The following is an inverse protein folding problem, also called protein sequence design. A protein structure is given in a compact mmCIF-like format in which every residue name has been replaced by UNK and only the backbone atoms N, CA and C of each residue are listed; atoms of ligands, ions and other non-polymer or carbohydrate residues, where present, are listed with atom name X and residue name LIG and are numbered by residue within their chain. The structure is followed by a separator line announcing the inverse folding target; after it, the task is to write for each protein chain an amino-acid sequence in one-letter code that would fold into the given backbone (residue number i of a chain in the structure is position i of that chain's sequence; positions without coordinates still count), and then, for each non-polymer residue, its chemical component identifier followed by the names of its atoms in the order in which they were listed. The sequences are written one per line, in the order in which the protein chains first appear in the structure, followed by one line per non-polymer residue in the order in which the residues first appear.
data_IF_609556556284
#
_entry.id   IF_609556556284
#
_cell.length_a   1.000
_cell.length_b   1.000
_cell.length_c   1.000
_cell.angle_alpha   90.00
_cell.angle_beta   90.00
_cell.angle_gamma   90.00
#
_symmetry.space_group_name_H-M   'P 1'
#
loop_
_entity.id
_entity.type
_entity.pdbx_description
1 polymer ?
#
# COMPACT_ATOMS: atom_id res chain seq x y z
N UNK A 1 27.47 -23.29 -39.43
CA UNK A 1 26.55 -22.93 -38.27
C UNK A 1 26.63 -22.02 -37.37
N UNK A 2 25.35 -21.44 -37.65
CA UNK A 2 25.47 -19.96 -37.17
C UNK A 2 24.56 -19.70 -35.82
N UNK A 3 25.28 -19.38 -35.03
CA UNK A 3 24.10 -19.37 -32.82
C UNK A 3 23.33 -18.28 -33.36
N UNK A 4 22.11 -18.68 -33.27
CA UNK A 4 21.58 -17.10 -33.32
C UNK A 4 21.40 -16.84 -31.69
N UNK A 5 22.36 -15.85 -30.53
CA UNK A 5 22.48 -15.42 -29.95
C UNK A 5 20.83 -14.43 -29.49
N UNK A 6 20.27 -15.06 -28.90
CA UNK A 6 18.71 -14.70 -28.27
C UNK A 6 19.04 -13.53 -27.36
N UNK A 7 19.16 -12.09 -27.59
CA UNK A 7 19.18 -11.16 -26.78
C UNK A 7 17.60 -11.38 -26.35
N UNK A 8 17.81 -12.20 -24.90
CA UNK A 8 16.83 -11.58 -23.82
C UNK A 8 16.73 -9.99 -23.73
N UNK A 9 15.96 -8.97 -24.05
CA UNK A 9 15.99 -7.75 -23.64
C UNK A 9 15.61 -7.65 -22.35
N UNK A 10 15.59 -7.28 -21.19
CA UNK A 10 14.86 -7.49 -19.89
C UNK A 10 13.76 -6.35 -20.23
N UNK A 11 12.54 -6.94 -19.79
CA UNK A 11 11.27 -6.74 -19.27
C UNK A 11 11.74 -5.17 -18.97
N UNK A 12 11.22 -3.89 -19.63
CA UNK A 12 11.48 -2.77 -18.56
C UNK A 12 10.65 -2.90 -17.55
N UNK A 13 10.40 -2.87 -16.29
CA UNK A 13 10.09 -2.79 -15.19
C UNK A 13 9.16 -2.19 -15.07
N UNK A 14 7.52 -2.00 -15.14
CA UNK A 14 6.69 -1.33 -15.20
C UNK A 14 6.62 -0.54 -14.37
N UNK A 15 6.96 0.57 -14.38
CA UNK A 15 7.06 1.62 -12.72
C UNK A 15 5.44 1.83 -12.31
N UNK A 16 5.21 1.97 -10.73
CA UNK A 16 3.67 2.83 -10.37
C UNK A 16 3.57 3.72 -11.26
N UNK A 17 1.99 3.97 -11.51
CA UNK A 17 1.47 5.10 -12.33
C UNK A 17 1.59 6.17 -11.71
N UNK A 18 2.08 7.15 -12.09
CA UNK A 18 1.97 8.69 -10.75
C UNK A 18 0.10 8.88 -11.12
N UNK A 19 -0.23 9.37 -10.04
CA UNK A 19 -0.97 10.56 -9.78
C UNK A 19 -1.26 11.16 -8.84
N UNK A 20 -0.47 12.45 -9.19
CA UNK A 20 -0.65 13.08 -7.50
C UNK A 20 -1.31 14.31 -7.50
N UNK A 21 -2.76 13.55 -6.81
CA UNK A 21 -3.71 13.70 -6.42
C UNK A 21 -4.13 13.15 -4.53
N UNK A 22 -4.88 13.75 -4.59
CA UNK A 22 -5.35 12.59 -2.87
C UNK A 22 -5.36 11.41 -2.81
N UNK A 23 -4.79 10.72 -1.84
CA UNK A 23 -4.58 8.89 -2.08
C UNK A 23 -4.14 8.80 -3.32
N UNK A 24 -3.42 9.35 -4.18
CA UNK A 24 -2.32 9.02 -5.29
C UNK A 24 -0.73 9.00 -4.97
N UNK A 25 0.02 8.78 -5.53
CA UNK A 25 1.53 8.59 -5.55
C UNK A 25 1.95 9.74 -6.31
N UNK A 26 3.00 10.27 -6.08
CA UNK A 26 4.21 11.29 -6.73
C UNK A 26 4.90 10.23 -7.07
N UNK A 27 5.57 10.79 -8.34
CA UNK A 27 6.67 10.02 -8.85
C UNK A 27 7.98 11.43 -9.17
N UNK A 28 8.84 11.02 -8.24
CA UNK A 28 9.65 12.44 -8.37
C UNK A 28 11.24 12.47 -8.43
N UNK A 29 11.73 12.62 -9.28
CA UNK A 29 12.99 12.46 -9.87
C UNK A 29 13.96 12.96 -9.09
N UNK A 30 15.00 12.59 -8.26
CA UNK A 30 15.81 12.75 -7.26
C UNK A 30 17.36 13.73 -7.64
N UNK A 31 18.15 12.75 -8.19
CA UNK A 31 19.30 13.20 -8.89
C UNK A 31 19.87 12.15 -9.96
N UNK A 32 21.07 11.71 -10.99
CA UNK A 32 21.37 10.98 -12.01
C UNK A 32 21.83 9.57 -11.11
N UNK A 33 21.83 8.93 -12.00
CA UNK A 33 22.58 7.71 -11.34
C UNK A 33 23.95 7.69 -11.44
N UNK A 34 24.93 8.14 -11.38
CA UNK A 34 25.78 7.90 -11.20
C UNK A 34 25.90 8.52 -9.36
N UNK A 35 25.00 9.37 -9.18
CA UNK A 35 25.19 9.99 -7.82
C UNK A 35 25.09 9.16 -6.46
N UNK A 36 25.34 9.31 -5.69
CA UNK A 36 24.74 8.20 -4.00
C UNK A 36 23.67 8.67 -4.12
N UNK A 37 22.89 7.61 -3.23
CA UNK A 37 21.61 7.00 -3.36
C UNK A 37 21.00 8.60 -1.72
N UNK A 38 20.29 9.37 -2.71
CA UNK A 38 19.88 10.33 -1.44
C UNK A 38 18.49 9.78 -0.56
N UNK A 39 18.82 10.41 -0.10
CA UNK A 39 17.58 10.33 1.26
C UNK A 39 16.79 11.07 1.21
N UNK A 40 15.05 11.44 1.27
CA UNK A 40 13.96 11.82 1.10
C UNK A 40 12.67 11.82 2.33
N UNK A 41 12.32 13.07 2.61
CA UNK A 41 11.21 12.83 3.31
C UNK A 41 9.93 13.83 3.29
N UNK A 42 8.96 13.16 3.07
CA UNK A 42 7.39 14.23 3.22
C UNK A 42 6.78 14.11 3.84
N UNK A 43 6.44 15.70 4.61
CA UNK A 43 5.84 15.99 5.75
C UNK A 43 6.15 14.81 7.51
N UNK A 44 7.85 15.29 7.46
CA UNK A 44 8.45 14.60 8.61
C UNK A 44 8.94 12.73 8.29
N UNK A 45 8.17 12.09 7.17
CA UNK A 45 8.11 10.67 6.66
C UNK A 45 9.16 10.76 5.89
N UNK A 46 10.03 9.40 6.22
CA UNK A 46 10.89 8.99 4.85
C UNK A 46 10.55 8.37 3.85
N UNK A 47 10.29 8.55 2.41
CA UNK A 47 9.85 7.89 1.46
C UNK A 47 10.87 7.40 0.88
N UNK A 48 9.90 6.09 0.40
CA UNK A 48 10.61 5.02 -0.60
C UNK A 48 11.25 5.87 -1.84
N UNK A 49 13.07 5.40 -2.17
CA UNK A 49 13.89 6.13 -2.99
C UNK A 49 14.22 4.91 -3.58
N UNK A 50 13.99 4.73 -5.02
CA UNK A 50 14.97 3.39 -5.48
C UNK A 50 15.65 3.94 -6.93
N UNK A 51 16.50 3.42 -7.76
CA UNK A 51 17.34 3.68 -8.30
C UNK A 51 16.90 3.18 -10.12
N UNK A 52 16.73 3.98 -10.89
CA UNK A 52 15.91 3.17 -12.39
C UNK A 52 17.00 3.64 -13.32
N UNK A 53 17.09 3.34 -14.52
CA UNK A 53 18.65 3.37 -15.38
C UNK A 53 19.24 4.89 -15.80
N UNK A 54 18.40 5.83 -15.29
CA UNK A 54 18.72 7.47 -15.59
C UNK A 54 18.51 8.46 -14.33
N UNK A 55 18.31 7.48 -13.07
CA UNK A 55 18.11 8.42 -11.99
C UNK A 55 17.98 7.49 -10.76
N UNK A 56 18.10 8.47 -9.63
CA UNK A 56 17.25 8.50 -8.77
C UNK A 56 15.75 8.89 -8.38
N UNK A 57 15.00 8.10 -7.94
CA UNK A 57 13.63 8.52 -7.55
C UNK A 57 13.11 8.14 -6.14
N UNK A 58 11.90 9.10 -5.96
CA UNK A 58 11.56 9.06 -4.88
C UNK A 58 9.83 8.62 -4.98
N UNK A 59 9.37 7.77 -4.27
CA UNK A 59 7.54 7.02 -4.65
C UNK A 59 7.20 7.90 -2.64
N UNK A 60 6.38 9.07 -3.10
CA UNK A 60 5.77 9.87 -2.44
C UNK A 60 4.52 9.43 -2.35
N UNK A 61 3.82 8.61 -1.16
CA UNK A 61 2.23 8.24 -0.71
C UNK A 61 1.30 9.86 -0.57
N UNK A 62 0.34 10.10 -0.90
CA UNK A 62 -0.34 11.24 -0.66
C UNK A 62 -1.88 10.51 -0.10
N UNK A 63 -1.64 11.41 0.98
CA UNK A 63 -2.73 11.45 2.08
C UNK A 63 -4.15 11.50 1.26
N UNK A 64 -5.35 11.10 1.63
CA UNK A 64 -6.84 11.48 1.60
C UNK A 64 -6.60 12.57 1.94
N UNK A 65 -6.47 12.98 2.80
CA UNK A 65 -6.25 14.36 3.62
C UNK A 65 -5.95 15.53 2.79
N UNK A 66 -4.74 15.05 1.96
CA UNK A 66 -3.85 16.02 1.95
C UNK A 66 -4.36 17.55 1.00
N UNK A 67 -4.05 18.43 1.15
CA UNK A 67 -5.06 19.54 0.66
C UNK A 67 -4.42 19.84 -0.91
N UNK A 68 -4.94 19.98 -1.85
CA UNK A 68 -4.69 20.22 -3.44
C UNK A 68 -3.73 21.30 -3.33
N UNK A 69 -2.65 21.70 -3.98
CA UNK A 69 -2.06 22.46 -4.33
C UNK A 69 -0.34 21.89 -4.21
N UNK A 70 0.63 23.09 -3.99
CA UNK A 70 2.04 22.88 -4.07
C UNK A 70 2.66 22.54 -2.71
N UNK A 71 3.45 21.55 -2.68
CA UNK A 71 3.91 20.82 -1.83
C UNK A 71 5.66 20.28 -2.14
N UNK A 72 6.07 20.00 -1.07
CA UNK A 72 7.66 20.22 -0.88
C UNK A 72 8.55 18.69 -0.31
N UNK A 73 9.12 17.56 -1.06
CA UNK A 73 9.87 16.97 -0.97
C UNK A 73 11.05 17.78 -0.46
N UNK A 74 11.83 16.85 0.66
CA UNK A 74 12.88 17.17 1.67
C UNK A 74 13.91 16.46 1.09
N UNK A 75 14.95 16.75 0.49
CA UNK A 75 15.53 15.90 -0.23
C UNK A 75 17.51 16.10 0.72
N UNK A 76 18.06 14.94 1.51
CA UNK A 76 19.59 14.73 1.76
C UNK A 76 20.30 14.69 0.89
N UNK A 77 21.25 15.09 0.48
CA UNK A 77 22.04 14.93 -0.71
C UNK A 77 23.17 13.98 0.60
N UNK A 78 23.13 12.54 0.69
CA UNK A 78 24.10 11.73 1.57
C UNK A 78 25.54 12.27 1.86
N UNK A 79 26.06 12.71 0.70
CA UNK A 79 27.79 12.81 0.43
C UNK A 79 28.46 14.31 0.33
N UNK A 80 27.29 15.05 0.55
CA UNK A 80 27.60 16.44 0.46
C UNK A 80 27.98 16.53 1.97
N UNK A 81 29.59 17.44 1.91
CA UNK A 81 30.44 18.69 3.41
C UNK A 81 30.14 19.74 3.00
N UNK A 82 29.71 20.49 3.73
CA UNK A 82 28.41 19.96 4.90
C UNK A 82 26.98 19.21 3.87
N UNK A 83 26.49 18.49 4.79
CA UNK A 83 25.26 17.96 4.43
C UNK A 83 24.17 19.15 3.78
N UNK A 84 23.85 19.04 2.45
CA UNK A 84 22.35 20.16 1.66
C UNK A 84 21.70 19.29 2.01
N UNK A 85 20.56 20.08 2.75
CA UNK A 85 19.06 19.50 2.51
C UNK A 85 18.65 20.86 1.08
N UNK A 86 17.70 20.07 -0.14
CA UNK A 86 17.56 20.81 -1.08
C UNK A 86 15.52 20.38 -1.08
N UNK A 87 14.32 21.28 -1.63
CA UNK A 87 13.29 20.82 -1.27
C UNK A 87 13.02 20.87 -3.07
N UNK A 88 12.73 19.83 -3.43
CA UNK A 88 11.97 19.76 -4.65
C UNK A 88 10.45 19.85 -4.64
N UNK A 89 9.59 20.55 -5.37
CA UNK A 89 8.48 20.98 -5.28
C UNK A 89 7.49 20.24 -6.47
N UNK A 90 6.42 19.75 -6.07
CA UNK A 90 5.53 19.03 -6.82
C UNK A 90 4.30 20.08 -6.35
N UNK A 91 2.95 19.13 -7.79
CA UNK A 91 2.13 19.92 -7.20
C UNK A 91 0.70 18.43 -7.13
N UNK A 92 0.17 18.83 -6.38
CA UNK A 92 -1.02 17.88 -6.31
C UNK A 92 -2.34 18.48 -6.64
N UNK A 93 -3.07 17.78 -7.46
CA UNK A 93 -4.30 18.25 -8.23
C UNK A 93 -5.32 17.83 -7.62
N UNK A 94 -6.84 18.68 -7.65
CA UNK A 94 -7.55 18.13 -6.78
C UNK A 94 -8.58 16.84 -7.73
N UNK A 95 -8.63 16.10 -6.44
CA UNK A 95 -9.85 14.61 -7.01
C UNK A 95 -11.01 14.77 -6.02
N UNK A 96 -12.07 13.79 -6.31
CA UNK A 96 -12.89 14.07 -5.88
C UNK A 96 -13.47 12.47 -6.02
N UNK A 97 -13.71 12.28 -4.70
CA UNK A 97 -13.89 10.48 -4.34
C UNK A 97 -15.84 10.38 -4.35
N UNK A 98 -16.45 9.22 -4.99
CA UNK A 98 -17.90 8.73 -5.06
C UNK A 98 -18.55 8.43 -3.63
N UNK A 99 -18.91 8.57 -3.27
CA UNK A 99 -20.01 8.43 -2.12
C UNK A 99 -20.17 6.87 -2.32
N UNK A 100 -20.35 5.80 -1.37
CA UNK A 100 -20.28 4.31 -1.49
C UNK A 100 -21.65 4.23 0.04
N UNK A 101 -22.73 3.47 -0.50
CA UNK A 101 -23.77 2.99 0.84
C UNK A 101 -23.27 1.42 0.90
N UNK A 102 -23.18 1.39 1.96
CA UNK A 102 -23.02 -0.14 2.14
C UNK A 102 -23.60 -0.61 3.13
N UNK A 103 -24.31 -1.72 3.21
CA UNK A 103 -25.40 -2.54 4.20
C UNK A 103 -23.86 -3.28 4.92
N UNK A 104 -24.09 -2.92 6.58
CA UNK A 104 -23.26 -4.16 7.69
C UNK A 104 -24.57 -5.26 7.97
N UNK A 105 -24.41 -6.13 8.09
CA UNK A 105 -25.38 -6.85 8.79
C UNK A 105 -25.03 -7.03 10.09
N UNK A 106 -24.24 -7.30 10.82
CA UNK A 106 -23.48 -6.87 12.30
C UNK A 106 -23.41 -5.16 12.44
N UNK A 107 -24.63 -5.22 13.56
CA UNK A 107 -24.44 -3.59 13.97
C UNK A 107 -23.19 -3.23 14.90
N UNK A 108 -22.86 -4.53 15.34
CA UNK A 108 -22.14 -4.30 16.44
C UNK A 108 -20.48 -3.74 15.83
N UNK A 109 -20.02 -4.05 14.49
CA UNK A 109 -19.41 -3.61 13.45
C UNK A 109 -19.48 -2.38 12.95
N UNK A 110 -20.31 -1.80 13.00
CA UNK A 110 -21.41 -0.44 12.47
C UNK A 110 -20.81 0.76 13.93
N UNK A 111 -21.18 0.41 14.82
CA UNK A 111 -21.24 1.23 16.20
C UNK A 111 -21.08 0.22 17.51
N UNK A 112 -19.57 -0.18 17.77
CA UNK A 112 -18.81 -0.63 18.76
C UNK A 112 -19.75 -0.47 19.88
N UNK A 113 -19.81 -1.43 21.42
CA UNK A 113 -20.63 -1.12 21.85
C UNK A 113 -18.97 -0.86 22.81
N UNK A 114 -19.46 -0.29 24.08
CA UNK A 114 -17.97 0.23 25.19
C UNK A 114 -17.22 -0.54 25.27
N UNK A 115 -18.03 -1.76 25.62
CA UNK A 115 -16.86 -3.62 25.50
C UNK A 115 -15.67 -3.43 24.66
N UNK A 116 -16.64 -3.04 23.47
CA UNK A 116 -15.06 -3.39 22.24
C UNK A 116 -14.42 -2.53 21.98
N UNK A 117 -14.26 -1.18 22.49
CA UNK A 117 -13.48 0.04 22.36
C UNK A 117 -12.16 0.22 23.06
N UNK A 118 -11.83 -0.89 23.93
CA UNK A 118 -10.06 -0.89 24.65
C UNK A 118 -9.69 -1.96 23.10
N UNK A 119 -10.73 -2.81 23.13
CA UNK A 119 -9.57 -3.54 21.64
C UNK A 119 -9.86 -2.61 20.53
N UNK A 120 -10.33 -2.25 20.36
CA UNK A 120 -10.22 -1.36 19.53
C UNK A 120 -8.81 -0.44 18.97
N UNK A 121 -9.05 0.49 19.98
CA UNK A 121 -8.01 1.42 19.94
C UNK A 121 -6.51 0.80 20.62
N UNK A 122 -6.53 -0.72 21.15
CA UNK A 122 -5.35 -1.02 20.67
C UNK A 122 -5.34 -1.46 19.88
N UNK A 123 -6.37 -2.11 19.04
CA UNK A 123 -5.40 -2.32 17.40
C UNK A 123 -5.39 -1.48 16.21
N UNK A 124 -6.04 -0.10 16.67
CA UNK A 124 -5.76 0.91 15.74
C UNK A 124 -4.44 1.21 15.89
N UNK A 125 -3.74 1.38 17.48
CA UNK A 125 -2.47 1.76 17.46
C UNK A 125 -1.40 0.73 17.04
N UNK A 126 -1.69 -0.11 16.99
CA UNK A 126 -1.11 -1.52 16.83
C UNK A 126 -0.89 -1.17 14.71
N UNK A 127 -2.08 -1.23 14.42
CA UNK A 127 -2.00 -1.02 12.60
C UNK A 127 -1.19 0.20 12.58
N UNK A 128 -1.25 1.58 13.14
CA UNK A 128 -0.59 2.85 12.77
C UNK A 128 0.90 2.64 12.96
N UNK A 129 1.36 1.76 13.71
CA UNK A 129 2.54 1.65 14.26
C UNK A 129 3.69 0.49 12.50
N UNK A 130 2.24 -0.50 12.55
CA UNK A 130 2.86 -1.26 11.36
C UNK A 130 2.52 -0.50 9.83
N UNK A 131 2.03 0.29 9.93
CA UNK A 131 1.96 0.79 8.57
C UNK A 131 3.09 2.06 8.56
N UNK A 132 4.07 2.74 10.23
CA UNK A 132 4.72 3.48 9.77
C UNK A 132 6.30 2.82 10.12
N UNK A 133 5.89 1.32 9.73
CA UNK A 133 7.22 0.73 9.74
C UNK A 133 8.06 0.52 8.85
N UNK A 134 9.24 0.88 9.14
CA UNK A 134 10.20 1.60 8.17
C UNK A 134 11.68 -0.13 8.45
N UNK A 135 12.00 -0.27 7.14
CA UNK A 135 13.01 -1.36 7.32
C UNK A 135 13.87 -0.74 5.95
N UNK A 136 15.50 -0.48 5.80
CA UNK A 136 16.31 -0.04 4.98
C UNK A 136 16.16 -1.42 3.82
N UNK A 137 15.97 -0.66 2.78
CA UNK A 137 15.91 -2.36 1.54
C UNK A 137 16.61 -1.70 0.53
N UNK A 138 17.58 -1.97 -0.18
CA UNK A 138 18.44 -1.61 -1.15
C UNK A 138 17.78 -1.65 -2.63
N UNK A 139 16.64 -2.74 -2.95
CA UNK A 139 16.19 -3.60 -3.62
C UNK A 139 14.89 -3.46 -2.98
N UNK A 140 13.62 -2.77 -3.88
CA UNK A 140 12.20 -2.81 -3.62
C UNK A 140 11.01 -3.32 -4.70
N UNK A 141 10.93 -4.50 -4.68
CA UNK A 141 9.78 -5.30 -6.03
C UNK A 141 9.02 -4.01 -6.03
N UNK A 142 8.91 -3.42 -7.00
CA UNK A 142 7.46 -2.09 -7.23
C UNK A 142 6.65 -2.98 -8.32
N UNK A 143 7.26 -4.08 -8.84
CA UNK A 143 5.74 -5.06 -9.55
C UNK A 143 4.97 -5.91 -9.28
N UNK A 144 3.88 -5.38 -8.27
CA UNK A 144 2.59 -5.69 -8.05
C UNK A 144 1.99 -6.41 -8.86
N UNK A 145 1.64 -7.91 -8.33
CA UNK A 145 0.26 -8.22 -8.87
C UNK A 145 -0.98 -8.44 -8.01
N UNK A 146 -2.00 -8.22 -8.51
CA UNK A 146 -3.56 -8.40 -8.02
C UNK A 146 -3.87 -9.53 -7.12
N UNK A 147 -3.59 -9.50 -5.88
CA UNK A 147 -3.56 -10.68 -4.86
C UNK A 147 -4.28 -11.61 -4.93
N UNK A 148 -5.38 -11.89 -5.84
CA UNK A 148 -6.72 -12.89 -6.19
C UNK A 148 -7.05 -12.16 -7.11
N UNK A 149 -7.59 -13.76 -8.01
CA UNK A 149 -8.21 -13.34 -9.43
C UNK A 149 -9.77 -13.70 -8.88
N UNK A 150 -10.71 -12.34 -9.43
CA UNK A 150 -11.35 -11.86 -9.20
C UNK A 150 -12.13 -10.48 -9.59
N UNK A 151 -13.04 -9.85 -9.96
CA UNK A 151 -13.30 -8.58 -10.59
C UNK A 151 -13.28 -7.82 -9.09
N UNK A 152 -12.88 -6.50 -9.61
CA UNK A 152 -13.15 -5.01 -8.67
C UNK A 152 -14.47 -4.61 -8.43
N UNK A 153 -14.90 -4.90 -6.58
CA UNK A 153 -15.99 -4.65 -6.17
C UNK A 153 -16.46 -3.16 -5.57
N UNK A 154 -15.15 -2.65 -5.21
CA UNK A 154 -14.74 -1.73 -4.62
C UNK A 154 -13.65 -0.78 -4.68
N UNK A 155 -13.37 0.87 -5.03
CA UNK A 155 -11.91 0.99 -5.32
C UNK A 155 -11.64 1.27 -4.17
N UNK A 156 -10.73 2.12 -3.64
CA UNK A 156 -9.66 3.00 -2.97
C UNK A 156 -10.52 4.46 -3.44
N UNK A 157 -10.54 4.79 -2.30
CA UNK A 157 -10.94 6.76 -1.76
C UNK A 157 -12.49 6.22 -1.32
N UNK A 158 -13.57 5.62 -2.14
CA UNK A 158 -14.58 5.69 -2.40
C UNK A 158 -15.30 6.44 -0.76
N UNK A 159 -15.70 7.03 -0.42
CA UNK A 159 -16.61 7.93 0.66
C UNK A 159 -18.10 6.64 1.39
N UNK A 160 -17.45 6.13 2.23
CA UNK A 160 -18.11 5.10 2.76
C UNK A 160 -19.22 5.76 3.79
N UNK A 161 -20.62 5.44 3.57
CA UNK A 161 -21.76 5.34 4.27
C UNK A 161 -22.28 3.93 4.66
N UNK A 162 -22.10 3.46 6.19
CA UNK A 162 -22.77 2.34 6.72
C UNK A 162 -23.58 2.41 7.65
N UNK A 163 -24.95 1.55 6.78
CA UNK A 163 -26.34 1.81 7.77
C UNK A 163 -26.64 2.86 8.03
N UNK A 164 -26.19 4.13 6.97
CA UNK A 164 -26.49 5.39 7.03
C UNK A 164 -25.56 6.60 7.88
N UNK A 165 -24.66 5.42 8.14
CA UNK A 165 -23.34 6.69 8.95
C UNK A 165 -22.33 6.91 8.26
N UNK A 166 -21.66 7.78 8.06
CA UNK A 166 -20.33 8.09 7.62
C UNK A 166 -19.58 7.74 8.32
N UNK A 167 -18.47 7.20 7.43
CA UNK A 167 -17.28 6.27 7.98
C UNK A 167 -15.85 6.98 7.24
N UNK A 168 -14.88 6.48 7.77
CA UNK A 168 -13.48 6.67 7.00
C UNK A 168 -13.73 6.05 5.80
N UNK A 169 -12.94 7.14 4.50
CA UNK A 169 -12.89 6.23 2.95
C UNK A 169 -12.02 5.43 3.36
N UNK A 170 -12.59 4.22 1.82
CA UNK A 170 -12.16 3.30 1.60
C UNK A 170 -10.78 3.30 1.26
N UNK A 171 -9.42 2.45 2.45
CA UNK A 171 -8.13 2.49 2.58
C UNK A 171 -7.43 1.79 1.52
N UNK A 172 -8.33 0.79 0.32
CA UNK A 172 -8.14 0.13 -0.17
C UNK A 172 -8.89 -0.41 -1.42
N UNK A 173 -8.89 -1.72 -2.14
CA UNK A 173 -9.53 -2.45 -2.66
C UNK A 173 -9.85 -3.15 -2.33
N UNK A 174 -11.64 -3.63 -2.94
CA UNK A 174 -11.83 -4.86 -2.62
C UNK A 174 -12.18 -5.51 -3.95
N UNK A 175 -11.57 -7.13 -3.83
CA UNK A 175 -11.70 -7.75 -4.86
C UNK A 175 -12.82 -9.41 -4.73
N UNK A 176 -13.63 -8.50 -5.44
CA UNK A 176 -14.61 -9.83 -5.16
C UNK A 176 -14.69 -11.39 -5.35
N UNK A 177 -14.75 -12.01 -4.29
CA UNK A 177 -14.19 -13.89 -4.45
C UNK A 177 -14.58 -14.43 -3.55
N UNK A 178 -14.74 -15.72 -3.29
CA UNK A 178 -15.49 -17.09 -2.90
C UNK A 178 -14.95 -16.71 -1.51
N UNK A 179 -15.21 -17.34 -0.75
CA UNK A 179 -14.81 -17.85 0.58
C UNK A 179 -13.99 -19.04 0.03
N UNK A 180 -12.34 -19.30 0.71
CA UNK A 180 -11.92 -20.29 0.32
C UNK A 180 -10.73 -20.00 -1.09
N UNK A 181 -10.98 -18.94 -1.72
CA UNK A 181 -9.95 -18.02 -3.06
C UNK A 181 -8.63 -18.00 -2.42
N UNK A 182 -7.87 -18.41 -2.80
CA UNK A 182 -6.38 -18.47 -2.42
C UNK A 182 -6.11 -16.91 -2.79
N UNK A 183 -5.49 -16.40 -1.83
CA UNK A 183 -4.66 -15.05 -1.45
C UNK A 183 -3.05 -15.15 -1.67
N UNK A 184 -3.10 -14.15 -2.78
CA UNK A 184 -0.97 -14.73 -2.69
C UNK A 184 -0.55 -12.98 -2.69
N UNK A 185 0.70 -12.91 -1.83
CA UNK A 185 1.37 -11.83 -1.72
C UNK A 185 1.48 -11.09 -2.94
N UNK A 186 1.63 -9.48 -3.27
CA UNK A 186 1.56 -8.76 -4.57
C UNK A 186 2.92 -9.11 -4.91
N UNK A 187 3.87 -8.73 -4.28
CA UNK A 187 5.21 -8.63 -4.58
C UNK A 187 6.06 -9.63 -3.69
N UNK A 188 6.95 -9.47 -3.94
CA UNK A 188 8.40 -10.46 -2.46
C UNK A 188 8.20 -9.17 -1.38
N UNK A 189 8.53 -10.09 -0.36
CA UNK A 189 8.63 -9.22 1.22
C UNK A 189 8.87 -9.83 2.43
N UNK A 190 8.56 -9.37 3.68
CA UNK A 190 8.78 -10.16 4.97
C UNK A 190 7.02 -10.18 4.87
N UNK A 191 6.73 -11.56 6.16
CA UNK A 191 5.27 -11.14 6.51
C UNK A 191 5.67 -9.87 8.01
N UNK A 192 5.06 -9.05 8.37
CA UNK A 192 5.42 -8.06 9.51
C UNK A 192 4.17 -8.18 10.53
N UNK A 193 3.76 -8.77 10.25
CA UNK A 193 2.37 -9.11 11.42
C UNK A 193 1.08 -9.77 10.61
N UNK A 194 0.49 -10.90 11.59
CA UNK A 194 -0.38 -11.48 11.22
C UNK A 194 -1.61 -11.57 12.99
N UNK A 195 -2.85 -11.16 12.54
CA UNK A 195 -3.61 -11.44 13.34
C UNK A 195 -4.79 -11.09 13.51
N UNK A 196 -5.80 -11.57 14.51
CA UNK A 196 -7.32 -11.15 14.23
C UNK A 196 -7.82 -9.78 14.66
N UNK A 197 -8.18 -8.72 13.82
CA UNK A 197 -8.58 -7.67 14.05
C UNK A 197 -10.14 -7.17 14.16
N UNK A 198 -10.78 -6.22 14.91
CA UNK A 198 -12.29 -6.10 15.36
C UNK A 198 -12.71 -5.67 13.93
N UNK A 199 -12.15 -4.86 13.28
CA UNK A 199 -12.92 -4.45 12.03
C UNK A 199 -12.00 -4.88 10.47
N UNK A 200 -10.99 -5.46 10.48
CA UNK A 200 -9.92 -6.44 9.68
C UNK A 200 -10.28 -7.54 9.47
N UNK A 201 -10.68 -8.12 10.65
CA UNK A 201 -10.62 -9.91 10.82
C UNK A 201 -9.10 -10.41 10.42
N UNK A 202 -9.50 -11.33 10.43
CA UNK A 202 -8.12 -11.96 9.70
C UNK A 202 -7.31 -11.56 9.01
N UNK A 203 -6.11 -11.01 8.91
CA UNK A 203 -5.00 -10.54 8.50
C UNK A 203 -4.06 -10.66 8.55
N UNK A 204 -3.08 -10.66 7.36
CA UNK A 204 -1.62 -10.11 6.78
C UNK A 204 -0.69 -8.99 6.49
N UNK A 205 -0.14 -8.18 7.46
CA UNK A 205 0.68 -7.02 6.91
C UNK A 205 2.01 -7.52 6.66
N UNK A 206 2.20 -7.71 5.14
CA UNK A 206 3.77 -7.45 4.05
C UNK A 206 4.29 -6.20 4.14
N UNK A 207 5.74 -6.32 4.99
CA UNK A 207 6.26 -5.15 4.46
C UNK A 207 7.71 -5.52 3.20
N UNK A 208 7.46 -4.97 2.43
CA UNK A 208 8.07 -4.70 0.75
C UNK A 208 9.52 -3.71 0.99
N UNK A 209 9.98 -3.47 2.29
CA UNK A 209 11.09 -2.24 2.52
C UNK A 209 10.94 -0.89 2.11
N UNK A 210 11.67 0.16 2.43
CA UNK A 210 10.94 1.66 2.32
C UNK A 210 9.79 1.94 2.82
N UNK A 211 8.99 1.24 4.10
CA UNK A 211 7.84 2.32 3.80
C UNK A 211 7.14 1.20 3.29
N UNK A 212 7.08 0.46 2.31
CA UNK A 212 6.14 0.08 1.47
C UNK A 212 5.50 -1.42 2.07
N UNK A 213 4.63 -1.18 2.51
CA UNK A 213 3.79 -2.56 3.09
C UNK A 213 2.79 -2.79 2.48
N UNK A 214 2.27 -4.03 2.82
CA UNK A 214 0.55 -4.30 2.02
C UNK A 214 -0.03 -4.83 3.20
N UNK A 215 -1.27 -5.14 3.27
CA UNK A 215 -2.50 -5.27 3.82
C UNK A 215 -3.67 -6.16 3.25
N UNK A 216 -3.75 -7.44 3.81
CA UNK A 216 -4.71 -8.66 3.29
C UNK A 216 -5.64 -8.93 4.15
N UNK A 217 -6.42 -8.47 4.37
CA UNK A 217 -8.08 -8.54 5.25
C UNK A 217 -9.25 -9.26 5.11
N UNK A 218 -9.76 -9.91 5.64
CA UNK A 218 -11.02 -10.61 5.78
C UNK A 218 -11.11 -11.82 5.45
N UNK A 219 -9.86 -12.18 6.10
CA UNK A 219 -9.15 -13.80 5.44
C UNK A 219 -9.90 -14.54 6.47
N UNK A 220 -10.49 -15.96 5.93
CA UNK A 220 -10.88 -17.11 6.57
C UNK A 220 -10.02 -18.04 7.32
N UNK A 221 -8.53 -17.92 6.90
CA UNK A 221 -7.49 -18.64 7.14
C UNK A 221 -6.29 -18.03 6.57
N UNK A 222 -5.03 -17.88 7.77
CA UNK A 222 -3.86 -17.10 7.11
C UNK A 222 -2.67 -18.51 7.10
N UNK A 223 -1.75 -18.68 6.32
CA UNK A 223 -0.89 -19.35 5.93
C UNK A 223 0.53 -19.53 6.14
N UNK A 224 0.18 -18.09 7.16
CA UNK A 224 2.14 -17.32 6.76
C UNK A 224 2.06 -17.11 8.40
N UNK A 225 3.75 -16.98 8.98
CA UNK A 225 3.52 -16.40 10.11
C UNK A 225 4.45 -15.17 9.61
N UNK A 226 4.67 -14.17 11.23
CA UNK A 226 5.71 -13.53 11.27
C UNK A 226 6.86 -13.64 11.04
N UNK A 227 7.73 -12.71 10.34
CA UNK A 227 9.28 -12.81 9.84
C UNK A 227 9.36 -13.67 8.74
N UNK A 228 8.64 -14.65 7.75
CA UNK A 228 8.69 -15.46 7.03
C UNK A 228 8.44 -14.33 5.67
N UNK A 229 9.71 -15.07 5.25
CA UNK A 229 9.62 -14.09 3.67
C UNK A 229 9.22 -14.59 2.90
N UNK A 230 8.58 -13.75 2.12
CA UNK A 230 7.89 -14.29 0.69
C UNK A 230 7.86 -13.56 -0.39
N UNK A 231 7.96 -15.07 -1.51
CA UNK A 231 8.19 -14.37 -3.07
C UNK A 231 6.64 -13.70 -3.80
N UNK A 232 6.91 -12.93 -5.03
CA UNK A 232 6.06 -12.29 -5.38
C UNK A 232 5.19 -13.90 -5.67
N UNK A 233 3.62 -13.71 -5.57
CA UNK A 233 2.96 -14.94 -5.90
C UNK A 233 2.55 -16.41 -4.83
N UNK A 234 3.44 -16.24 -3.87
CA UNK A 234 3.16 -17.16 -2.80
C UNK A 234 1.75 -16.96 -2.21
N UNK A 235 1.41 -18.17 -1.67
CA UNK A 235 -0.20 -18.10 -0.81
C UNK A 235 0.11 -17.50 0.42
N UNK A 236 -0.71 -16.16 1.05
CA UNK A 236 -0.72 -15.53 2.29
C UNK A 236 -2.04 -16.46 3.27
N UNK A 237 -2.80 -16.34 2.18
CA UNK A 237 -3.95 -17.13 2.89
C UNK A 237 -4.99 -17.61 1.80
N UNK A 238 -6.14 -17.69 2.31
CA UNK A 238 -7.76 -17.99 1.88
C UNK A 238 -8.67 -16.76 2.44
N UNK A 239 -9.12 -16.35 1.03
CA UNK A 239 -10.53 -15.44 1.21
C UNK A 239 -11.37 -15.81 2.07
N UNK A 240 -11.93 -14.91 3.12
CA UNK A 240 -13.40 -14.91 3.24
C UNK A 240 -14.43 -13.76 3.86
N UNK A 241 -14.87 -13.77 4.44
CA UNK A 241 -15.36 -12.97 5.43
C UNK A 241 -15.70 -12.29 7.09
N UNK A 242 -14.41 -12.40 7.73
CA UNK A 242 -13.85 -12.02 8.91
C UNK A 242 -13.87 -10.71 9.25
N UNK A 243 -14.27 -10.63 10.62
CA UNK A 243 -14.43 -8.50 10.72
C UNK A 243 -15.55 -7.79 10.50
N UNK A 244 -15.11 -6.78 9.61
CA UNK A 244 -16.46 -6.11 9.00
C UNK A 244 -16.62 -6.06 7.74
N UNK A 245 -16.86 -7.15 7.25
CA UNK A 245 -17.58 -7.39 5.78
C UNK A 245 -18.84 -7.86 5.45
N UNK A 246 -19.50 -7.40 4.18
CA UNK A 246 -20.71 -7.40 3.77
C UNK A 246 -20.94 -9.00 3.47
N UNK A 247 -19.43 -9.32 2.73
CA UNK A 247 -19.74 -10.65 2.24
C UNK A 247 -18.66 -11.87 1.89
N UNK A 248 -18.20 -12.46 1.33
CA UNK A 248 -16.37 -12.85 0.94
C UNK A 248 -15.86 -12.02 0.13
N UNK A 249 -14.50 -11.44 0.47
CA UNK A 249 -13.84 -10.46 -0.53
C UNK A 249 -12.69 -10.86 -0.11
N UNK A 250 -11.65 -10.45 -0.92
CA UNK A 250 -10.28 -9.75 -0.11
C UNK A 250 -10.21 -8.12 -0.51
N UNK A 251 -10.05 -7.50 1.00
CA UNK A 251 -9.57 -6.08 0.94
C UNK A 251 -8.19 -6.11 0.91
N UNK A 252 -7.53 -4.97 0.13
CA UNK A 252 -6.58 -5.30 -0.22
C UNK A 252 -5.66 -3.79 0.05
N UNK A 253 -4.91 -3.43 0.52
CA UNK A 253 -4.31 -1.56 1.20
C UNK A 253 -2.90 -1.97 1.00
N UNK A 254 -2.33 -0.96 0.11
CA UNK A 254 -1.17 -0.38 -0.34
C UNK A 254 -0.99 0.62 0.66
N UNK A 255 0.21 0.82 1.73
CA UNK A 255 0.73 2.21 2.00
C UNK A 255 1.91 2.63 1.72
N UNK A 256 2.35 3.29 1.83
CA UNK A 256 3.66 4.21 1.70
C UNK A 256 3.86 5.36 2.26
N UNK A 257 4.93 5.50 2.83
CA UNK A 257 5.36 6.66 4.13
C UNK A 257 4.33 6.71 4.98
N UNK A 258 3.66 5.38 5.45
CA UNK A 258 2.74 5.49 6.47
C UNK A 258 1.35 5.92 6.40
N UNK A 259 0.96 5.89 4.85
CA UNK A 259 -0.21 6.32 4.49
C UNK A 259 -0.69 5.53 3.11
N UNK A 260 -2.34 5.28 2.79
CA UNK A 260 -2.93 4.64 2.36
C UNK A 260 -2.89 5.27 0.85
N UNK A 261 -2.69 4.45 -0.38
CA UNK A 261 -2.62 4.78 -1.45
C UNK A 261 -3.57 4.54 -2.41
N UNK A 262 -3.81 4.71 -3.64
CA UNK A 262 -4.60 3.70 -4.50
C UNK A 262 -3.53 2.79 -4.85
N UNK A 263 -4.22 1.11 -4.52
CA UNK A 263 -3.01 0.48 -4.86
C UNK A 263 -3.49 -0.31 -6.28
N UNK A 264 -4.12 0.49 -7.29
CA UNK A 264 -4.47 0.21 -8.72
C UNK A 264 -3.03 0.77 -9.25
N UNK A 265 -2.54 2.00 -8.61
CA UNK A 265 -1.18 2.74 -8.91
C UNK A 265 -0.06 1.96 -8.81
N UNK A 266 -0.06 0.81 -8.26
CA UNK A 266 1.15 -0.26 -8.43
C UNK A 266 0.52 -1.33 -9.18
N UNK A 267 -0.10 -2.20 -9.30
CA UNK A 267 -0.79 -2.41 -10.26
C UNK A 267 0.06 -2.96 -11.53
N UNK A 268 0.86 -4.20 -12.03
CA UNK A 268 1.18 -3.87 -13.36
C UNK A 268 0.13 -4.20 -14.05
N UNK A 269 0.15 -3.77 -15.39
CA UNK A 269 -0.90 -3.97 -16.57
C UNK A 269 -0.14 -5.42 -16.80
N UNK A 270 -1.56 -6.51 -16.83
CA UNK A 270 -1.20 -7.89 -17.55
C UNK A 270 -1.14 -7.93 -18.81
#
# INVERSE_FOLDING_TARGET
MFLLMSCVMPAALALPRQESVPGGVALLRLADSDAAPPRAWFQEKPVLVWQRGDGWYALVGLPLTIEPGVHALRIAATQAAPPREESLRFEVQPKAYPVQHVRIKDKRKVTPPPEDMERIEREQKTIADLKNHWRDEAQVDLAFALPADGPLSSRFGLRRVFNGEPRQPHSGLDVAVAAGTPVRSAAAGRVLNTGDYFFNGSTVFVDHGQGLITMYCHLQRIDVHAGEKLARGQQVGLAGASGRASGPHLHWSVFLNGTAVDPELLIQAR
#
